data_IF_495990064105
#
_entry.id   IF_495990064105
#
_cell.length_a   1.000
_cell.length_b   1.000
_cell.length_c   1.000
_cell.angle_alpha   90.00
_cell.angle_beta   90.00
_cell.angle_gamma   90.00
#
_symmetry.space_group_name_H-M   'P 1'
#
loop_
_entity.id
_entity.type
_entity.pdbx_description
1 polymer ?
#
# COMPACT_ATOMS: atom_id res chain seq x y z
N UNK A 1 -1.40 24.22 -10.25
CA UNK A 1 -0.44 23.40 -9.85
C UNK A 1 0.64 23.66 -8.28
N UNK A 2 0.88 24.88 -8.01
CA UNK A 2 0.59 25.60 -6.56
C UNK A 2 0.19 25.58 -5.28
N UNK A 3 -1.48 25.65 -5.58
CA UNK A 3 -2.12 25.54 -4.49
C UNK A 3 -2.26 24.10 -4.21
N UNK A 4 -2.57 22.99 -5.55
CA UNK A 4 -2.23 21.68 -5.00
C UNK A 4 -1.38 21.21 -3.72
N UNK A 5 -0.21 21.99 -4.36
CA UNK A 5 1.38 20.99 -3.67
C UNK A 5 1.20 21.73 -2.33
N UNK A 6 0.58 22.96 -1.86
CA UNK A 6 0.67 23.65 -0.70
C UNK A 6 -0.59 23.19 0.12
N UNK A 7 -2.10 22.42 -0.39
CA UNK A 7 -2.49 21.81 0.29
C UNK A 7 -1.85 19.93 0.50
N UNK A 8 -1.09 19.92 -0.02
CA UNK A 8 -0.87 18.24 -0.40
C UNK A 8 0.72 18.34 0.86
N UNK A 9 1.13 19.59 1.28
CA UNK A 9 2.07 19.52 1.91
C UNK A 9 1.61 19.45 3.41
N UNK A 10 0.23 20.23 3.57
CA UNK A 10 -0.58 20.36 4.30
C UNK A 10 -1.18 19.15 5.10
N UNK A 11 -1.88 18.37 3.97
CA UNK A 11 -2.51 16.97 4.27
C UNK A 11 -1.29 15.84 4.54
N UNK A 12 0.32 16.52 4.36
CA UNK A 12 1.39 15.58 4.97
C UNK A 12 1.55 15.24 6.44
N UNK A 13 0.90 16.81 7.01
CA UNK A 13 1.28 16.84 8.48
C UNK A 13 -0.11 16.32 8.83
N UNK A 14 -1.08 16.03 8.65
CA UNK A 14 -2.09 15.73 9.34
C UNK A 14 -2.60 14.22 8.85
N UNK A 15 -2.39 13.66 7.59
CA UNK A 15 -2.89 12.84 7.12
C UNK A 15 -1.04 11.25 6.60
N UNK A 16 -1.51 10.50 7.12
CA UNK A 16 -2.61 9.43 7.81
C UNK A 16 -2.98 9.40 9.07
N UNK A 17 -2.33 9.97 10.13
CA UNK A 17 -2.17 10.36 11.21
C UNK A 17 -1.01 9.45 11.58
N UNK A 18 -0.49 9.79 12.77
CA UNK A 18 0.30 9.44 14.33
C UNK A 18 1.48 8.09 13.30
N UNK A 19 2.58 9.36 12.60
CA UNK A 19 3.64 8.31 11.89
C UNK A 19 4.07 7.26 13.21
N UNK A 20 3.92 7.38 14.19
CA UNK A 20 4.57 6.52 15.78
C UNK A 20 3.90 5.41 15.73
N UNK A 21 2.46 5.20 15.10
CA UNK A 21 2.23 4.06 15.27
C UNK A 21 2.72 3.11 14.09
N UNK A 22 3.23 3.26 12.58
CA UNK A 22 4.14 2.87 11.82
C UNK A 22 5.51 2.27 12.57
N UNK A 23 6.10 2.81 13.52
CA UNK A 23 7.48 2.85 14.04
C UNK A 23 7.27 1.59 15.33
N UNK A 24 5.54 1.15 15.75
CA UNK A 24 5.57 0.11 16.46
C UNK A 24 5.10 -0.89 15.69
N UNK A 25 5.26 -0.58 14.20
CA UNK A 25 4.94 -2.05 13.19
C UNK A 25 6.18 -2.47 12.76
N UNK A 26 7.05 -1.91 13.12
CA UNK A 26 8.48 -2.00 12.48
C UNK A 26 9.74 -2.87 13.74
N UNK A 27 10.21 -4.43 13.26
CA UNK A 27 10.56 -4.85 14.05
C UNK A 27 11.94 -3.83 15.00
N UNK A 28 11.84 -3.36 16.14
CA UNK A 28 13.00 -2.82 16.86
C UNK A 28 14.15 -2.81 16.28
N UNK A 29 14.51 -4.17 15.83
CA UNK A 29 15.98 -4.58 15.55
C UNK A 29 16.36 -4.35 14.16
N UNK A 30 15.27 -4.54 13.43
CA UNK A 30 14.90 -4.36 11.71
C UNK A 30 13.67 -3.60 11.50
N UNK A 31 14.12 -2.07 11.19
CA UNK A 31 12.38 -1.12 11.43
C UNK A 31 12.83 -1.57 9.72
N UNK A 32 13.63 -1.65 8.71
CA UNK A 32 13.61 -1.61 7.16
C UNK A 32 13.67 -3.03 6.20
N UNK A 33 12.82 -2.92 5.48
CA UNK A 33 13.04 -4.36 4.75
C UNK A 33 13.28 -3.91 3.10
N UNK A 34 13.45 -5.36 2.46
CA UNK A 34 14.25 -5.12 0.91
C UNK A 34 12.91 -5.10 0.41
N UNK A 35 12.40 -3.91 -0.33
CA UNK A 35 11.53 -3.37 -1.39
C UNK A 35 11.67 -4.13 -2.86
N UNK A 36 11.06 -4.84 -3.60
CA UNK A 36 11.19 -4.76 -4.79
C UNK A 36 10.03 -4.15 -5.53
N UNK A 37 10.52 -2.66 -6.04
CA UNK A 37 9.67 -2.00 -6.62
C UNK A 37 8.73 -2.45 -8.23
N UNK A 38 10.27 -3.37 -8.76
CA UNK A 38 9.44 -4.02 -10.15
C UNK A 38 9.82 -5.27 -9.73
N UNK A 39 8.73 -5.83 -9.05
CA UNK A 39 8.24 -7.10 -9.10
C UNK A 39 7.36 -7.76 -9.73
N UNK A 40 7.63 -8.12 -10.86
CA UNK A 40 6.61 -8.50 -12.04
C UNK A 40 6.50 -10.34 -12.12
N UNK A 41 5.74 -10.78 -12.73
CA UNK A 41 5.91 -12.11 -13.11
C UNK A 41 6.59 -12.64 -14.11
N UNK A 42 7.09 -11.57 -15.16
CA UNK A 42 8.29 -11.96 -16.13
C UNK A 42 9.89 -11.65 -15.26
N UNK A 43 9.74 -11.46 -14.18
CA UNK A 43 11.13 -11.83 -12.98
C UNK A 43 11.38 -12.92 -12.25
N UNK A 44 9.96 -13.81 -12.64
CA UNK A 44 10.63 -14.85 -12.02
C UNK A 44 10.82 -16.09 -13.02
N UNK A 45 11.84 -16.66 -12.89
CA UNK A 45 11.94 -17.84 -13.09
C UNK A 45 11.42 -18.88 -12.92
N UNK A 46 11.37 -19.90 -13.41
CA UNK A 46 10.34 -21.52 -13.07
C UNK A 46 10.68 -22.56 -14.13
N UNK A 47 11.09 -23.17 -13.37
CA UNK A 47 11.01 -24.48 -14.61
C UNK A 47 9.71 -25.09 -15.10
N UNK A 48 9.69 -25.56 -16.24
CA UNK A 48 8.90 -25.95 -17.39
C UNK A 48 8.15 -26.90 -16.56
N UNK A 49 8.98 -28.13 -15.89
CA UNK A 49 8.13 -29.18 -16.12
C UNK A 49 7.46 -29.00 -14.86
N UNK A 50 8.03 -28.56 -13.75
CA UNK A 50 7.52 -28.88 -12.43
C UNK A 50 7.12 -27.48 -11.73
N UNK A 51 6.70 -26.65 -12.77
CA UNK A 51 6.48 -25.18 -12.71
C UNK A 51 7.21 -24.45 -11.02
N UNK A 52 7.98 -25.56 -10.72
CA UNK A 52 9.03 -24.67 -9.67
C UNK A 52 9.99 -23.29 -9.74
N UNK A 53 9.30 -22.01 -8.70
CA UNK A 53 10.52 -20.95 -9.28
C UNK A 53 11.88 -21.73 -8.96
N UNK A 54 12.81 -21.27 -9.60
CA UNK A 54 14.52 -21.57 -9.66
C UNK A 54 14.90 -20.25 -9.50
N UNK A 55 14.36 -18.91 -9.33
CA UNK A 55 15.12 -17.91 -9.71
C UNK A 55 14.23 -16.50 -9.38
N UNK A 56 15.04 -15.38 -8.87
CA UNK A 56 14.41 -13.73 -9.40
C UNK A 56 15.52 -13.90 -10.34
N UNK A 57 14.94 -12.16 -11.02
CA UNK A 57 15.69 -11.85 -12.07
C UNK A 57 15.64 -10.40 -11.73
N UNK A 58 15.90 -9.37 -12.07
CA UNK A 58 16.08 -7.49 -11.83
C UNK A 58 15.83 -6.78 -10.66
N UNK A 59 16.90 -6.90 -10.20
CA UNK A 59 16.73 -6.36 -8.51
C UNK A 59 16.78 -5.11 -9.01
N UNK A 60 17.36 -4.40 -10.28
CA UNK A 60 17.63 -2.97 -10.67
C UNK A 60 16.55 -1.96 -9.31
N UNK A 61 15.57 -2.36 -9.48
CA UNK A 61 14.81 -1.05 -8.54
C UNK A 61 14.88 -1.71 -6.75
N UNK A 62 15.26 -2.34 -6.55
CA UNK A 62 15.90 -2.62 -5.02
C UNK A 62 16.12 -1.92 -4.33
N UNK A 63 15.12 -1.53 -3.51
CA UNK A 63 15.68 -0.23 -2.21
C UNK A 63 15.11 -1.22 -1.06
N UNK A 64 15.85 -0.34 0.45
CA UNK A 64 15.35 -0.73 1.61
C UNK A 64 14.44 0.39 1.83
N UNK A 65 13.45 0.02 2.30
CA UNK A 65 12.46 1.05 2.28
C UNK A 65 11.65 0.60 4.29
N UNK A 66 11.40 1.18 4.81
CA UNK A 66 10.05 0.41 5.78
C UNK A 66 9.14 -0.33 5.68
N UNK A 67 8.93 -1.00 6.85
CA UNK A 67 8.34 -2.14 6.79
C UNK A 67 6.93 -2.47 5.91
N UNK A 68 6.49 -0.97 6.20
CA UNK A 68 4.71 -0.59 5.60
C UNK A 68 5.06 -0.36 4.10
N UNK A 69 5.52 0.00 3.88
CA UNK A 69 6.54 0.34 2.20
C UNK A 69 6.34 -0.87 1.53
N UNK A 70 7.14 -2.12 2.35
CA UNK A 70 7.85 -3.09 2.16
C UNK A 70 6.63 -4.40 1.76
N UNK A 71 5.33 -4.13 2.74
CA UNK A 71 4.59 -4.85 2.90
C UNK A 71 2.97 -4.67 2.02
N UNK A 72 3.70 -4.90 0.96
CA UNK A 72 3.04 -4.52 -0.45
C UNK A 72 2.17 -6.30 -1.09
N UNK A 73 1.03 -6.12 -1.76
CA UNK A 73 0.68 -7.67 -2.32
C UNK A 73 1.21 -7.31 -3.84
N UNK A 74 1.88 -8.23 -4.04
CA UNK A 74 1.98 -8.17 -5.23
C UNK A 74 1.46 -7.86 -6.65
N UNK A 75 1.69 -6.76 -7.49
CA UNK A 75 0.89 -6.67 -8.10
C UNK A 75 0.04 -7.24 -9.16
N UNK A 76 0.36 -8.57 -9.61
CA UNK A 76 -0.16 -9.10 -10.13
C UNK A 76 -1.41 -9.82 -9.42
N UNK A 77 -1.60 -9.37 -8.31
CA UNK A 77 -2.42 -10.09 -7.17
C UNK A 77 -3.60 -9.15 -6.58
N UNK A 78 -2.83 -7.80 -7.15
CA UNK A 78 -4.09 -7.03 -6.44
C UNK A 78 -5.49 -6.56 -7.34
N UNK A 79 -5.87 -5.98 -6.40
CA UNK A 79 -7.31 -5.72 -6.96
C UNK A 79 -7.26 -4.64 -7.88
N UNK A 80 -8.76 -4.48 -8.64
CA UNK A 80 -8.52 -3.09 -9.56
C UNK A 80 -8.64 -1.76 -8.52
N UNK A 81 -9.25 -2.00 -7.59
CA UNK A 81 -9.24 -0.46 -6.62
C UNK A 81 -8.14 0.12 -5.56
N UNK A 82 -7.14 -1.42 -6.14
CA UNK A 82 -6.00 -1.25 -4.82
C UNK A 82 -4.85 0.02 -5.50
N UNK A 83 -4.29 1.10 -5.01
CA UNK A 83 -3.86 2.08 -5.36
C UNK A 83 -2.73 1.74 -6.57
N UNK A 84 -2.26 0.64 -6.29
CA UNK A 84 -0.80 0.28 -7.46
C UNK A 84 -1.14 -0.81 -8.09
N UNK A 85 -2.60 -1.04 -8.51
CA UNK A 85 -3.25 -1.73 -9.47
C UNK A 85 -2.76 -1.80 -10.71
N UNK A 86 -1.47 -2.29 -11.36
CA UNK A 86 -1.11 -2.37 -12.23
C UNK A 86 -1.44 -3.93 -13.37
N UNK A 87 -2.50 -3.44 -13.90
CA UNK A 87 -2.48 -5.10 -14.33
C UNK A 87 -1.65 -5.93 -15.25
N UNK A 88 -0.80 -7.07 -14.75
CA UNK A 88 -0.07 -7.83 -15.36
C UNK A 88 -0.77 -9.30 -15.41
N UNK A 89 -2.50 -9.41 -15.20
CA UNK A 89 -2.98 -11.10 -14.71
C UNK A 89 -3.86 -11.21 -15.27
N UNK A 90 -4.36 -13.06 -14.82
CA UNK A 90 -5.25 -13.45 -15.72
C UNK A 90 -6.55 -13.00 -15.29
N UNK A 91 -7.84 -14.06 -15.48
CA UNK A 91 -9.00 -14.04 -14.82
C UNK A 91 -8.95 -13.40 -13.56
N UNK A 92 -10.02 -12.44 -13.18
CA UNK A 92 -9.96 -11.77 -11.76
C UNK A 92 -10.86 -13.55 -11.00
N UNK A 93 -11.42 -14.59 -11.15
CA UNK A 93 -11.59 -15.57 -10.22
C UNK A 93 -9.99 -16.32 -9.99
N UNK A 94 -9.18 -16.48 -10.50
CA UNK A 94 -7.65 -16.98 -10.94
C UNK A 94 -6.92 -15.92 -9.74
N UNK A 95 -6.64 -14.51 -9.98
CA UNK A 95 -6.24 -13.84 -9.37
C UNK A 95 -6.70 -13.61 -7.81
N UNK A 96 -7.83 -13.88 -7.31
CA UNK A 96 -8.50 -13.91 -5.87
C UNK A 96 -7.96 -14.90 -5.29
N UNK A 97 -8.24 -16.35 -5.98
CA UNK A 97 -7.61 -17.44 -5.77
C UNK A 97 -6.12 -17.48 -5.36
N UNK A 98 -5.32 -16.50 -6.00
CA UNK A 98 -4.20 -16.49 -5.87
C UNK A 98 -3.44 -16.05 -5.06
N UNK A 99 -4.30 -14.62 -4.38
CA UNK A 99 -4.26 -13.43 -3.51
C UNK A 99 -4.49 -14.31 -2.42
N UNK A 100 -5.19 -14.96 -2.16
CA UNK A 100 -5.80 -16.37 -1.32
C UNK A 100 -4.90 -16.88 -0.74
N UNK A 101 -3.85 -17.40 -1.87
CA UNK A 101 -3.11 -18.20 -0.86
C UNK A 101 -1.72 -17.43 -0.87
N UNK A 102 -1.23 -16.45 -1.43
CA UNK A 102 -0.36 -15.73 -1.15
C UNK A 102 -1.11 -15.00 0.68
N UNK A 103 -2.15 -14.48 0.86
CA UNK A 103 -2.31 -14.22 2.64
C UNK A 103 -2.15 -14.81 3.02
N UNK A 104 -2.76 -16.92 2.88
CA UNK A 104 -1.99 -17.23 3.59
C UNK A 104 -1.11 -18.16 3.78
N UNK A 105 -0.56 -18.36 2.73
CA UNK A 105 0.73 -18.27 2.95
C UNK A 105 1.69 -17.23 3.88
N UNK A 106 1.85 -15.94 3.81
CA UNK A 106 2.46 -15.22 4.60
C UNK A 106 1.83 -14.95 5.75
N UNK A 107 0.66 -15.24 6.23
CA UNK A 107 0.26 -15.06 7.25
C UNK A 107 1.13 -15.96 8.56
N UNK A 108 0.98 -17.60 7.83
CA UNK A 108 1.92 -18.91 8.18
C UNK A 108 3.01 -18.71 8.37
N UNK A 109 4.11 -17.65 7.98
CA UNK A 109 5.24 -17.08 8.26
C UNK A 109 5.66 -16.53 9.21
N UNK A 110 6.80 -16.66 9.82
CA UNK A 110 7.05 -16.19 11.69
C UNK A 110 6.91 -15.17 11.59
N UNK A 111 7.39 -14.30 10.11
CA UNK A 111 7.08 -12.47 10.45
C UNK A 111 5.49 -11.93 9.75
N UNK A 112 4.62 -13.07 9.39
CA UNK A 112 3.49 -12.65 8.92
C UNK A 112 2.28 -11.89 9.51
N UNK A 113 2.29 -12.00 10.68
CA UNK A 113 1.49 -10.99 11.58
C UNK A 113 1.99 -9.85 11.46
N UNK A 114 3.00 -9.28 11.18
CA UNK A 114 4.12 -8.28 11.71
C UNK A 114 3.73 -7.34 10.37
N UNK A 115 3.81 -8.60 9.27
CA UNK A 115 3.38 -8.13 7.95
C UNK A 115 1.82 -7.73 7.42
N UNK A 116 1.14 -8.47 8.01
CA UNK A 116 -0.21 -8.37 7.37
C UNK A 116 -0.49 -6.64 8.30
N UNK A 117 -0.26 -6.49 9.55
CA UNK A 117 -0.48 -5.56 10.31
C UNK A 117 0.58 -4.36 9.47
N UNK A 118 1.43 -4.41 9.40
CA UNK A 118 2.28 -3.51 8.34
C UNK A 118 1.68 -2.82 6.92
N UNK A 119 1.23 -4.15 6.45
CA UNK A 119 0.47 -4.17 5.31
C UNK A 119 -1.08 -2.67 5.60
N UNK A 120 -1.87 -3.66 6.52
CA UNK A 120 -3.02 -2.68 6.99
C UNK A 120 -2.64 -1.13 7.04
N UNK A 121 -1.94 -0.97 8.17
CA UNK A 121 -1.71 0.74 8.95
C UNK A 121 -0.97 1.50 7.44
N UNK A 122 -0.03 0.35 6.85
CA UNK A 122 0.79 1.49 6.04
C UNK A 122 0.11 1.92 4.57
N UNK A 123 -1.30 1.44 4.60
CA UNK A 123 -2.08 1.43 3.14
C UNK A 123 -2.69 3.01 2.97
N UNK A 124 -2.87 3.85 3.81
CA UNK A 124 -3.47 4.79 3.72
C UNK A 124 -1.72 5.35 3.11
N UNK A 125 -0.93 5.19 3.81
CA UNK A 125 0.72 5.90 3.28
C UNK A 125 0.95 5.97 2.23
N UNK A 126 0.86 4.61 2.18
CA UNK A 126 1.01 3.99 0.52
C UNK A 126 0.27 4.90 -0.60
N UNK A 127 -1.21 5.21 -0.25
CA UNK A 127 -2.14 5.89 -1.05
C UNK A 127 -1.64 7.70 -1.18
N UNK A 128 -0.81 7.70 -0.14
CA UNK A 128 -0.40 9.33 -0.40
C UNK A 128 0.69 9.17 -0.91
N UNK A 129 1.75 8.64 -0.77
CA UNK A 129 2.94 8.05 -1.96
C UNK A 129 2.97 7.90 -3.28
N UNK A 130 1.88 7.28 -3.41
CA UNK A 130 1.46 7.11 -4.55
C UNK A 130 0.46 8.27 -5.77
N UNK A 131 -0.36 8.67 -5.23
CA UNK A 131 -1.11 9.84 -5.48
C UNK A 131 -0.15 11.09 -5.66
N UNK A 132 1.36 11.41 -4.61
CA UNK A 132 2.01 12.20 -4.87
C UNK A 132 3.28 11.91 -5.98
N UNK A 133 3.08 10.82 -6.43
CA UNK A 133 4.37 10.19 -7.14
C UNK A 133 3.29 10.04 -8.89
N UNK A 134 2.10 10.66 -8.77
CA UNK A 134 1.32 10.44 -9.98
C UNK A 134 1.91 11.48 -10.82
N UNK A 135 2.01 11.06 -12.22
CA UNK A 135 1.79 11.70 -13.23
C UNK A 135 1.60 13.32 -13.85
N UNK A 136 1.91 14.46 -13.85
CA UNK A 136 1.72 15.45 -14.12
C UNK A 136 0.36 15.67 -14.83
N UNK A 137 -0.30 14.70 -15.58
CA UNK A 137 -1.34 14.81 -16.19
C UNK A 137 -3.02 14.59 -15.73
N UNK A 138 -2.72 14.59 -13.75
CA UNK A 138 -4.07 14.32 -13.35
C UNK A 138 -3.97 15.13 -11.91
N UNK A 139 -3.64 16.32 -12.45
CA UNK A 139 -3.97 17.25 -11.24
C UNK A 139 -5.29 17.54 -10.48
N UNK A 140 -6.50 17.49 -11.32
CA UNK A 140 -7.65 17.65 -11.12
C UNK A 140 -7.87 16.62 -10.16
N UNK A 141 -7.63 15.54 -10.28
CA UNK A 141 -7.73 14.41 -9.52
C UNK A 141 -6.98 14.56 -8.07
N UNK A 142 -6.07 14.64 -8.02
CA UNK A 142 -5.09 14.71 -6.78
C UNK A 142 -5.41 16.13 -6.05
N UNK A 143 -5.71 17.24 -6.63
CA UNK A 143 -6.66 18.50 -5.84
C UNK A 143 -8.05 18.12 -5.49
N UNK A 144 -8.99 16.94 -5.75
CA UNK A 144 -9.64 16.58 -5.05
C UNK A 144 -9.67 15.61 -4.00
N UNK A 145 -8.46 14.57 -4.59
CA UNK A 145 -8.10 13.84 -3.29
C UNK A 145 -7.70 14.01 -2.12
N UNK A 146 -6.53 14.94 -2.53
CA UNK A 146 -6.22 15.89 -1.22
C UNK A 146 -6.83 16.83 -0.19
N UNK A 147 -8.02 17.70 -1.36
CA UNK A 147 -9.13 18.48 0.00
C UNK A 147 -10.24 17.26 0.64
N UNK A 148 -10.98 16.18 0.00
CA UNK A 148 -11.18 15.29 0.37
C UNK A 148 -10.38 14.47 1.77
N UNK A 149 -9.18 14.45 2.13
CA UNK A 149 -8.87 13.86 2.81
C UNK A 149 -8.10 14.98 4.19
N UNK A 150 -8.11 16.03 3.52
CA UNK A 150 -8.01 17.43 4.23
C UNK A 150 -9.17 17.28 5.41
N UNK A 151 -10.38 17.75 5.13
CA UNK A 151 -11.75 17.36 5.43
C UNK A 151 -11.70 16.69 6.17
N UNK A 152 -11.48 14.79 5.72
CA UNK A 152 -11.77 14.04 6.49
C UNK A 152 -11.11 14.29 8.28
N UNK A 153 -9.59 14.58 7.57
CA UNK A 153 -8.54 14.82 9.15
C UNK A 153 -9.21 15.63 10.16
N UNK A 154 -10.05 16.95 9.54
CA UNK A 154 -10.04 17.98 10.44
C UNK A 154 -11.44 17.56 10.89
N UNK A 155 -12.51 16.91 10.32
CA UNK A 155 -13.51 16.45 10.90
C UNK A 155 -13.30 15.25 12.29
N UNK A 156 -12.13 14.17 11.96
CA UNK A 156 -12.44 13.26 12.44
C UNK A 156 -10.72 13.04 12.96
N UNK A 157 -10.65 13.63 13.94
CA UNK A 157 -9.06 13.97 14.31
C UNK A 157 -8.54 12.65 14.79
N UNK A 158 -7.51 11.97 14.14
CA UNK A 158 -6.92 10.93 14.50
C UNK A 158 -7.22 9.51 14.49
N UNK A 159 -8.88 9.81 13.36
CA UNK A 159 -8.95 8.55 12.48
C UNK A 159 -8.51 8.44 11.03
N UNK A 160 -8.16 7.01 10.93
CA UNK A 160 -7.73 6.82 9.67
C UNK A 160 -8.76 6.86 8.68
N UNK A 161 -8.95 7.43 7.53
CA UNK A 161 -9.24 7.70 6.28
C UNK A 161 -9.59 6.26 5.80
N UNK A 162 -11.04 5.93 6.08
CA UNK A 162 -12.03 4.37 5.16
C UNK A 162 -13.11 4.74 4.60
N UNK A 163 -13.58 4.34 3.86
CA UNK A 163 -14.30 4.43 2.93
C UNK A 163 -15.38 3.80 3.25
N UNK A 164 -15.59 2.79 3.85
CA UNK A 164 -15.97 2.09 5.20
C UNK A 164 -17.05 2.87 5.66
N UNK A 165 -15.87 3.60 6.79
CA UNK A 165 -16.47 4.59 8.23
C UNK A 165 -17.25 5.55 6.92
N UNK A 166 -16.66 6.35 6.18
CA UNK A 166 -17.37 7.31 5.46
C UNK A 166 -18.94 7.17 5.05
N UNK A 167 -19.23 5.86 4.38
CA UNK A 167 -20.57 5.42 4.12
C UNK A 167 -20.94 5.07 5.48
N UNK A 168 -20.81 5.13 6.52
CA UNK A 168 -21.33 4.64 8.13
C UNK A 168 -21.93 6.21 8.61
N UNK A 169 -23.62 6.01 8.93
CA UNK A 169 -24.05 7.60 8.95
C UNK A 169 -23.59 8.15 10.72
N UNK A 170 -22.99 7.66 11.28
CA UNK A 170 -22.44 7.75 12.54
C UNK A 170 -20.70 7.19 12.68
N UNK A 171 -19.72 8.17 12.08
CA UNK A 171 -18.81 7.43 11.92
C UNK A 171 -17.98 7.67 13.63
N UNK A 172 -17.03 6.51 13.68
CA UNK A 172 -16.34 6.29 15.35
C UNK A 172 -15.98 7.85 15.61
N UNK A 173 -16.22 8.61 16.72
CA UNK A 173 -15.35 9.49 17.28
C UNK A 173 -14.10 8.89 17.89
N UNK A 174 -13.00 9.60 17.52
CA UNK A 174 -11.84 9.34 18.24
C UNK A 174 -12.12 9.55 19.93
N UNK A 175 -11.37 8.69 20.31
CA UNK A 175 -11.79 8.28 21.92
C UNK A 175 -10.22 8.63 22.48
#
# INVERSE_FOLDING_TARGET
>A
GRRVIEKAIELCSVYPGDLPVLGKYSHPEMPFGLKLDDFRLSNIMTDENSGRVTGLIDFEGATTAPLWECAIIPRWLQEPDDPESSYEGGPTEARSALRAVFLTTVQGTVQGKEWCRAYEAGRPFRQLVDRLNFQVNVWADLEEWVVDRLDWAQKYPGVGFSDEIRSHPNPPVAS
#
